data_IF_173766403577
#
_entry.id   IF_173766403577
#
_cell.length_a   1.000
_cell.length_b   1.000
_cell.length_c   1.000
_cell.angle_alpha   90.00
_cell.angle_beta   90.00
_cell.angle_gamma   90.00
#
_symmetry.space_group_name_H-M   'P 1'
#
loop_
_entity.id
_entity.type
_entity.pdbx_description
1 polymer ?
#
# COMPACT_ATOMS: atom_id res chain seq x y z
N UNK A 1 11.32 -22.54 -1.15
CA UNK A 1 10.23 -22.03 -0.89
C UNK A 1 10.40 -20.72 -1.67
N UNK A 2 10.04 -20.47 -2.56
CA UNK A 2 9.74 -18.90 -3.49
C UNK A 2 7.89 -18.34 -3.11
N UNK A 3 8.02 -17.64 -3.51
CA UNK A 3 6.80 -16.97 -3.65
C UNK A 3 6.51 -15.75 -2.16
N UNK A 4 7.16 -15.09 -2.03
CA UNK A 4 7.22 -14.01 -1.49
C UNK A 4 7.09 -12.55 -3.05
N UNK A 5 5.85 -12.94 -3.82
CA UNK A 5 5.92 -12.01 -4.64
C UNK A 5 5.84 -10.32 -4.56
N UNK A 6 6.47 -9.82 -4.45
CA UNK A 6 7.06 -8.23 -4.84
C UNK A 6 5.41 -7.74 -4.26
N UNK A 7 5.23 -7.31 -2.77
CA UNK A 7 3.77 -7.02 -2.75
C UNK A 7 3.84 -5.36 -2.47
N UNK A 8 4.82 -5.15 -2.90
CA UNK A 8 5.35 -3.55 -3.17
C UNK A 8 5.53 -2.92 -4.12
N UNK A 9 4.10 -2.03 -4.38
CA UNK A 9 4.43 -1.33 -5.48
C UNK A 9 4.87 0.32 -5.53
N UNK A 10 6.13 0.43 -5.78
CA UNK A 10 6.73 2.12 -5.94
C UNK A 10 6.25 3.12 -7.23
N UNK A 11 5.78 3.93 -6.91
CA UNK A 11 5.05 4.95 -7.95
C UNK A 11 6.34 5.57 -7.79
N UNK A 12 7.33 6.01 -7.53
CA UNK A 12 8.13 6.82 -8.07
C UNK A 12 9.24 6.24 -8.94
N UNK A 13 9.05 7.11 -10.07
CA UNK A 13 9.25 6.96 -11.70
C UNK A 13 10.91 8.29 -11.17
N UNK A 14 11.77 8.00 -11.24
CA UNK A 14 13.71 8.03 -11.44
C UNK A 14 13.53 10.09 -11.14
N UNK A 15 13.67 10.64 -10.26
CA UNK A 15 14.35 11.50 -10.29
C UNK A 15 14.90 11.88 -8.61
N UNK A 16 17.00 11.95 -9.11
CA UNK A 16 18.01 11.47 -8.19
C UNK A 16 18.08 13.06 -7.03
N UNK A 17 18.63 12.40 -5.73
CA UNK A 17 19.05 12.90 -4.56
C UNK A 17 18.29 13.12 -3.68
N UNK A 18 18.65 13.03 -2.09
CA UNK A 18 19.78 12.43 -1.54
C UNK A 18 20.41 11.80 -0.49
N UNK A 19 21.45 11.22 -0.42
CA UNK A 19 21.79 10.36 0.45
C UNK A 19 21.54 10.50 1.97
N UNK A 20 21.42 9.73 3.31
CA UNK A 20 21.67 9.66 4.44
C UNK A 20 22.30 8.30 4.71
N UNK A 21 23.81 8.05 4.79
CA UNK A 21 24.43 7.13 5.51
C UNK A 21 24.34 6.67 6.71
N UNK A 22 23.56 5.50 7.10
CA UNK A 22 24.25 5.35 8.49
C UNK A 22 24.87 3.40 8.34
N UNK A 23 26.05 3.43 8.93
CA UNK A 23 26.76 1.96 8.59
C UNK A 23 26.37 1.30 10.19
N UNK A 24 26.34 -0.09 10.17
CA UNK A 24 27.06 -1.20 9.78
C UNK A 24 26.53 -2.37 9.76
N UNK A 25 27.86 -3.23 9.40
CA UNK A 25 27.42 -4.47 9.14
C UNK A 25 26.38 -5.65 9.60
N UNK A 26 26.02 -6.70 9.45
CA UNK A 26 26.30 -7.81 8.73
C UNK A 26 25.15 -8.70 8.88
N UNK A 27 24.84 -9.63 7.51
CA UNK A 27 23.69 -10.79 7.27
C UNK A 27 22.67 -10.68 7.11
N UNK A 28 22.51 -11.45 5.79
CA UNK A 28 20.79 -11.34 5.43
C UNK A 28 20.31 -9.97 5.17
N UNK A 29 20.36 -9.77 3.82
CA UNK A 29 19.75 -8.85 3.13
C UNK A 29 18.57 -9.20 2.53
N UNK A 30 17.18 -8.70 3.89
CA UNK A 30 16.09 -8.25 3.72
C UNK A 30 15.95 -6.51 3.71
N UNK A 31 15.52 -5.97 2.71
CA UNK A 31 15.13 -4.78 2.83
C UNK A 31 14.37 -4.32 4.07
N UNK A 32 14.84 -3.19 5.13
CA UNK A 32 13.86 -2.77 6.09
C UNK A 32 12.56 -2.88 5.70
N UNK A 33 11.81 -3.20 6.56
CA UNK A 33 9.97 -3.58 6.39
C UNK A 33 9.79 -1.89 6.13
N UNK A 34 8.48 -1.76 5.16
CA UNK A 34 8.01 -0.67 4.98
C UNK A 34 6.49 -0.71 5.83
N UNK A 35 6.65 0.73 6.51
CA UNK A 35 5.35 0.57 7.39
C UNK A 35 4.31 1.35 6.51
N UNK A 36 3.04 1.39 6.95
CA UNK A 36 1.80 2.11 5.90
C UNK A 36 1.59 3.34 7.02
N UNK A 37 1.73 4.58 6.69
CA UNK A 37 1.83 5.80 7.19
C UNK A 37 0.12 5.61 7.95
N UNK A 38 -0.78 5.29 7.46
CA UNK A 38 -1.65 5.28 8.16
C UNK A 38 -2.58 4.34 8.96
N UNK A 39 -1.97 3.36 8.93
CA UNK A 39 -2.50 2.06 10.18
C UNK A 39 -1.10 1.29 10.79
N UNK A 40 -0.24 2.10 10.30
CA UNK A 40 1.20 1.68 11.37
C UNK A 40 1.28 -0.17 10.94
N UNK A 41 0.96 -0.67 10.01
CA UNK A 41 1.23 -2.08 9.65
C UNK A 41 2.16 -2.28 9.09
N UNK A 42 3.47 -3.12 8.68
CA UNK A 42 4.55 -3.58 7.74
C UNK A 42 3.93 -4.70 6.75
N UNK A 43 4.72 -3.94 5.67
CA UNK A 43 4.34 -4.78 4.48
C UNK A 43 4.03 -6.38 4.01
N UNK A 44 5.01 -6.87 5.08
CA UNK A 44 4.54 -8.61 5.47
C UNK A 44 3.74 -8.57 5.69
N UNK A 45 2.36 -7.63 6.75
CA UNK A 45 1.40 -8.00 7.08
C UNK A 45 0.13 -7.52 6.63
N UNK A 46 0.57 -6.75 5.37
CA UNK A 46 -0.93 -6.83 4.76
C UNK A 46 -0.83 -7.36 3.36
N UNK A 47 -1.87 -7.26 2.86
CA UNK A 47 -1.50 -7.79 1.27
C UNK A 47 -1.09 -7.34 -0.07
N UNK A 48 -0.89 -5.97 0.60
CA UNK A 48 -0.37 -5.39 -0.96
C UNK A 48 -0.19 -3.73 -0.02
N UNK A 49 0.89 -3.16 -0.57
CA UNK A 49 1.51 -1.60 -0.13
C UNK A 49 1.88 -0.65 -1.39
N UNK A 50 1.80 0.22 -1.45
CA UNK A 50 1.99 1.41 -2.68
C UNK A 50 3.03 2.22 -1.66
N UNK A 51 4.21 2.33 -1.83
CA UNK A 51 5.55 3.25 -1.44
C UNK A 51 5.44 4.34 -2.27
N UNK A 52 5.26 5.53 -1.81
CA UNK A 52 5.37 7.00 -2.26
C UNK A 52 6.86 7.60 -1.81
N UNK A 53 6.77 9.00 -2.60
CA UNK A 53 7.78 10.22 -1.50
C UNK A 53 7.34 10.47 -0.66
N UNK A 54 8.09 10.00 0.44
CA UNK A 54 7.74 9.72 2.04
C UNK A 54 6.18 9.68 2.80
N UNK A 55 5.18 8.51 1.95
CA UNK A 55 4.59 8.27 2.51
C UNK A 55 4.00 6.94 1.82
N UNK A 56 3.45 5.72 2.90
CA UNK A 56 3.18 4.83 2.10
C UNK A 56 1.90 4.45 2.68
N UNK A 57 0.76 3.60 1.65
CA UNK A 57 -0.53 3.64 2.21
C UNK A 57 -0.31 1.46 1.60
N UNK A 58 -1.36 0.97 2.73
CA UNK A 58 -1.57 -0.33 2.77
C UNK A 58 -2.91 -0.41 1.66
N UNK A 59 -2.95 -1.68 1.21
CA UNK A 59 -4.45 -2.27 0.68
C UNK A 59 -5.52 -1.76 1.00
N UNK A 60 -5.77 -2.19 2.52
CA UNK A 60 -6.81 -1.73 3.44
C UNK A 60 -7.28 -0.69 3.92
N UNK A 61 -6.09 0.38 3.73
CA UNK A 61 -6.24 2.14 4.25
C UNK A 61 -6.48 2.79 2.65
N UNK A 62 -6.28 2.15 1.95
CA UNK A 62 -6.79 2.31 0.28
C UNK A 62 -8.47 2.38 0.38
N UNK A 63 -8.73 0.91 0.52
CA UNK A 63 -10.31 0.82 0.28
C UNK A 63 -11.43 1.44 1.35
N UNK A 64 -10.57 1.78 2.60
CA UNK A 64 -11.18 2.99 3.90
C UNK A 64 -11.18 4.10 2.97
N UNK A 65 -10.32 4.84 2.61
CA UNK A 65 -10.46 6.26 1.36
C UNK A 65 -11.17 5.88 0.54
N UNK A 66 -11.16 5.44 -0.51
CA UNK A 66 -12.05 5.37 -1.35
C UNK A 66 -13.69 4.77 -0.68
N UNK A 67 -13.78 4.12 0.20
CA UNK A 67 -15.02 4.30 0.57
C UNK A 67 -15.50 5.66 1.11
N UNK A 68 -14.76 6.79 2.12
CA UNK A 68 -15.03 8.05 2.19
C UNK A 68 -15.41 8.30 1.19
N UNK A 69 -14.53 8.64 0.06
CA UNK A 69 -14.83 9.51 -1.40
C UNK A 69 -16.32 9.34 -2.32
N UNK A 70 -16.50 8.09 -1.72
CA UNK A 70 -17.73 7.62 -2.28
C UNK A 70 -18.86 8.24 -1.58
N UNK A 71 -19.20 8.48 0.01
CA UNK A 71 -20.01 8.75 0.44
C UNK A 71 -20.08 9.76 0.68
N UNK A 72 -19.01 10.87 0.77
CA UNK A 72 -19.35 12.11 0.34
C UNK A 72 -18.79 12.81 -1.39
N UNK A 73 -20.14 11.78 -1.92
CA UNK A 73 -20.22 12.46 -3.10
C UNK A 73 -18.85 12.75 -4.07
N UNK A 74 -17.88 12.15 -3.96
CA UNK A 74 -16.98 12.74 -4.79
C UNK A 74 -17.04 11.69 -6.29
N UNK A 75 -17.40 12.15 -7.19
CA UNK A 75 -17.82 11.49 -8.13
C UNK A 75 -16.23 10.56 -8.28
N UNK A 76 -16.45 9.48 -7.81
CA UNK A 76 -15.58 8.02 -8.26
C UNK A 76 -16.53 7.71 -9.85
N UNK A 77 -15.65 7.20 -10.57
CA UNK A 77 -16.23 6.34 -11.96
C UNK A 77 -16.96 5.40 -11.31
N UNK A 78 -18.47 5.24 -12.00
CA UNK A 78 -19.42 4.19 -12.44
C UNK A 78 -18.79 2.82 -12.17
N UNK A 79 -17.45 2.69 -12.77
CA UNK A 79 -16.34 1.53 -12.17
C UNK A 79 -16.00 1.43 -11.08
N UNK A 80 -15.19 2.14 -9.98
CA UNK A 80 -15.11 2.51 -9.21
C UNK A 80 -15.92 1.65 -7.96
N UNK A 81 -17.40 2.33 -8.31
CA UNK A 81 -18.51 2.02 -7.10
C UNK A 81 -19.03 0.27 -7.74
N UNK A 82 -19.23 0.22 -9.06
CA UNK A 82 -19.05 -1.35 -9.03
C UNK A 82 -18.52 -2.75 -8.16
N UNK A 83 -16.91 -2.64 -8.51
CA UNK A 83 -15.76 -2.78 -7.82
C UNK A 83 -15.66 -2.84 -6.45
N UNK A 84 -16.33 -1.62 -6.14
CA UNK A 84 -16.67 -1.90 -4.11
C UNK A 84 -17.53 -2.48 -3.91
N UNK A 85 -18.77 -2.13 -3.96
CA UNK A 85 -20.50 -3.37 -4.22
C UNK A 85 -20.26 -4.85 -4.63
N UNK A 86 -19.25 -5.15 -5.55
CA UNK A 86 -18.68 -6.70 -5.09
C UNK A 86 -18.07 -7.17 -4.32
N UNK A 87 -16.89 -6.30 -3.92
CA UNK A 87 -16.48 -6.61 -2.68
C UNK A 87 -17.46 -7.01 -1.17
N UNK A 88 -18.21 -5.71 -1.13
CA UNK A 88 -18.63 -5.91 -0.13
C UNK A 88 -20.31 -6.57 0.18
N UNK A 89 -20.28 -7.23 -0.98
CA UNK A 89 -21.25 -8.53 -1.14
C UNK A 89 -20.86 -9.54 -1.08
N UNK A 90 -19.21 -9.84 -1.04
CA UNK A 90 -18.71 -11.34 -0.48
C UNK A 90 -18.98 -11.48 1.09
N UNK A 91 -19.21 -10.83 1.92
CA UNK A 91 -19.58 -11.35 2.90
C UNK A 91 -21.26 -11.73 3.27
N UNK A 92 -21.79 -12.11 2.66
CA UNK A 92 -23.38 -12.55 3.23
C UNK A 92 -23.01 -13.92 2.51
N UNK A 93 -22.76 -14.45 3.82
CA UNK A 93 -23.10 -16.10 3.95
C UNK A 93 -23.45 -16.03 5.97
#
# INVERSE_FOLDING_TARGET
>A
MSEEENKVVSLSGARDKKEEVHHREDSVQSEPPVYCSFCGRPNTSVLKMIKGPGVNICSECTLICVQYLIIEGSALSEDAKKLLQIFWQGKKS
#
